data_IF_112324779773
#
_entry.id   IF_112324779773
#
_cell.length_a   1.000
_cell.length_b   1.000
_cell.length_c   1.000
_cell.angle_alpha   90.00
_cell.angle_beta   90.00
_cell.angle_gamma   90.00
#
_symmetry.space_group_name_H-M   'P 1'
#
loop_
_entity.id
_entity.type
_entity.pdbx_description
1 polymer ?
#
# COMPACT_ATOMS: atom_id res chain seq x y z
N UNK A 1 13.48 -1.16 -17.71
CA UNK A 1 12.30 -1.61 -17.36
C UNK A 1 11.05 -2.29 -18.82
N UNK A 2 10.82 -3.47 -18.01
CA UNK A 2 9.95 -3.95 -19.55
C UNK A 2 8.68 -3.69 -19.91
N UNK A 3 8.28 -2.10 -19.47
CA UNK A 3 7.23 -1.81 -19.99
C UNK A 3 7.64 -0.47 -21.09
N UNK A 4 6.54 -0.14 -21.75
CA UNK A 4 6.47 1.12 -22.66
C UNK A 4 6.73 2.46 -22.21
N UNK A 5 6.60 2.66 -20.65
CA UNK A 5 6.43 3.56 -19.73
C UNK A 5 7.37 3.50 -18.08
N UNK A 6 7.68 4.33 -17.46
CA UNK A 6 8.18 4.84 -16.32
C UNK A 6 7.18 4.54 -15.29
N UNK A 7 7.55 4.59 -14.32
CA UNK A 7 6.51 4.58 -12.62
C UNK A 7 6.33 3.79 -12.24
N UNK A 8 6.49 2.74 -13.20
CA UNK A 8 5.68 1.31 -12.95
C UNK A 8 4.24 0.84 -11.88
N UNK A 9 4.08 1.16 -10.77
CA UNK A 9 3.11 1.14 -9.58
C UNK A 9 2.09 2.53 -10.03
N UNK A 10 2.62 3.47 -10.10
CA UNK A 10 2.30 4.89 -10.52
C UNK A 10 1.37 5.33 -11.72
N UNK A 11 0.73 4.04 -12.22
CA UNK A 11 -0.14 3.97 -13.54
C UNK A 11 -1.13 5.54 -13.59
N UNK A 12 -0.72 6.20 -14.44
CA UNK A 12 -1.18 7.49 -14.80
C UNK A 12 -2.61 6.92 -15.82
N UNK A 13 -3.41 7.90 -15.75
CA UNK A 13 -4.61 7.85 -16.88
C UNK A 13 -4.96 9.03 -17.23
N UNK A 14 -6.52 9.63 -17.97
CA UNK A 14 -7.22 10.53 -18.25
C UNK A 14 -8.82 10.00 -18.22
N UNK A 15 -9.32 10.83 -17.45
CA UNK A 15 -10.97 10.11 -17.34
C UNK A 15 -11.70 11.81 -17.21
N UNK A 16 -12.60 11.80 -18.65
CA UNK A 16 -13.28 13.13 -18.87
C UNK A 16 -12.35 14.43 -18.45
N UNK A 17 -11.58 14.24 -19.55
CA UNK A 17 -10.37 15.21 -18.97
C UNK A 17 -9.35 15.33 -18.19
N UNK A 18 -9.67 14.74 -17.14
CA UNK A 18 -9.24 15.16 -15.92
C UNK A 18 -8.03 14.02 -15.47
N UNK A 19 -6.72 14.15 -15.29
CA UNK A 19 -5.59 13.06 -14.86
C UNK A 19 -6.22 11.92 -13.55
N UNK A 20 -6.44 11.04 -13.37
CA UNK A 20 -6.61 10.10 -12.47
C UNK A 20 -5.14 9.10 -12.42
N UNK A 21 -4.90 8.87 -11.05
CA UNK A 21 -4.14 7.65 -11.20
C UNK A 21 -4.71 6.19 -10.80
N UNK A 22 -4.30 5.25 -11.43
CA UNK A 22 -4.89 4.29 -11.90
C UNK A 22 -3.79 3.03 -10.88
N UNK A 23 -2.76 3.92 -10.35
CA UNK A 23 -2.07 3.00 -9.24
C UNK A 23 -2.24 4.03 -7.53
N UNK A 24 -0.88 4.01 -7.37
CA UNK A 24 -0.76 5.05 -6.18
C UNK A 24 -1.31 6.47 -6.24
N UNK A 25 -1.80 7.01 -5.23
CA UNK A 25 -2.83 8.45 -5.39
C UNK A 25 -2.58 8.73 -4.38
N UNK A 26 -2.36 8.49 -3.35
CA UNK A 26 -2.44 9.52 -1.71
C UNK A 26 -0.77 9.88 -1.21
N UNK A 27 -0.58 10.33 -0.37
CA UNK A 27 0.74 10.88 0.39
C UNK A 27 -0.03 11.60 2.18
N UNK A 28 0.74 10.91 2.80
CA UNK A 28 0.49 11.37 3.96
C UNK A 28 1.61 11.95 4.87
N UNK A 29 1.70 12.56 5.74
CA UNK A 29 2.68 13.41 6.57
C UNK A 29 3.70 13.06 7.31
N UNK A 30 3.59 11.65 7.34
CA UNK A 30 5.04 11.23 8.10
C UNK A 30 5.40 10.47 7.17
N UNK A 31 5.30 10.36 5.39
CA UNK A 31 5.68 9.90 4.07
C UNK A 31 7.34 11.06 4.03
N UNK A 32 7.94 11.31 5.08
CA UNK A 32 8.90 12.40 4.40
C UNK A 32 9.83 12.11 3.17
N UNK A 33 10.34 11.11 3.12
CA UNK A 33 11.25 10.16 1.80
C UNK A 33 10.49 11.55 0.73
N UNK A 34 8.99 10.53 0.43
CA UNK A 34 8.30 10.88 -1.02
C UNK A 34 7.73 12.33 -0.91
N UNK A 35 7.80 12.96 -0.11
CA UNK A 35 7.08 14.46 0.50
C UNK A 35 8.44 15.01 -0.10
N UNK A 36 9.49 15.10 0.49
CA UNK A 36 11.14 15.66 0.21
C UNK A 36 11.08 15.54 -1.66
N UNK A 37 10.94 14.42 -1.93
CA UNK A 37 11.42 13.74 -3.31
C UNK A 37 10.41 14.56 -4.14
N UNK A 38 9.06 14.84 -4.30
CA UNK A 38 8.26 15.82 -4.69
C UNK A 38 8.38 16.78 -4.71
N UNK A 39 8.97 17.95 -3.45
CA UNK A 39 9.28 18.89 -3.40
C UNK A 39 10.39 18.89 -4.22
N UNK A 40 11.51 18.06 -4.79
CA UNK A 40 12.80 18.77 -4.79
C UNK A 40 12.85 18.26 -6.21
N UNK A 41 11.03 17.81 -7.18
CA UNK A 41 11.44 17.44 -7.82
C UNK A 41 9.88 18.75 -8.81
N UNK A 42 9.63 19.55 -7.68
CA UNK A 42 8.65 20.70 -7.87
C UNK A 42 7.09 20.01 -8.01
N UNK A 43 7.43 18.96 -7.31
CA UNK A 43 5.42 18.34 -7.67
C UNK A 43 4.55 18.36 -6.47
N UNK A 44 4.09 19.34 -6.44
CA UNK A 44 2.72 20.18 -5.26
C UNK A 44 2.31 18.78 -4.63
N UNK A 45 1.20 19.02 -3.61
CA UNK A 45 0.65 18.10 -3.29
C UNK A 45 -1.03 19.07 -2.71
N UNK A 46 -1.68 18.73 -2.83
CA UNK A 46 -3.50 19.32 -2.64
C UNK A 46 -4.28 18.70 -1.66
N UNK A 47 -5.08 18.42 -0.67
CA UNK A 47 -5.18 17.94 0.54
C UNK A 47 -6.26 17.47 -0.30
N UNK A 48 -6.66 16.55 0.63
CA UNK A 48 -7.60 14.92 0.19
C UNK A 48 -9.39 15.96 0.61
N UNK A 49 -10.49 16.26 -0.29
CA UNK A 49 -11.33 16.36 0.53
C UNK A 49 -12.05 15.59 1.23
N UNK A 50 -12.32 16.16 2.73
CA UNK A 50 -12.69 15.17 3.59
C UNK A 50 -13.72 16.07 4.03
N UNK A 51 -14.67 17.13 4.20
CA UNK A 51 -16.39 17.99 4.75
C UNK A 51 -16.92 16.26 4.41
N UNK A 52 -17.48 17.09 5.50
CA UNK A 52 -19.07 15.62 5.22
C UNK A 52 -18.82 14.36 6.23
N UNK A 53 -20.06 13.51 6.02
CA UNK A 53 -20.43 12.64 6.90
C UNK A 53 -19.84 11.41 5.89
N UNK A 54 -19.97 10.31 6.58
CA UNK A 54 -19.12 9.22 5.65
C UNK A 54 -19.93 8.36 5.63
N UNK A 55 -20.14 7.37 4.80
CA UNK A 55 -20.79 6.45 4.73
C UNK A 55 -20.57 4.85 5.20
N UNK A 56 -21.18 4.09 5.22
CA UNK A 56 -20.98 2.61 5.55
C UNK A 56 -21.80 1.72 4.75
N UNK A 57 -21.92 0.95 4.28
CA UNK A 57 -22.75 -0.65 3.61
C UNK A 57 -22.08 -1.62 4.66
N UNK A 58 -22.78 -2.19 5.20
CA UNK A 58 -22.73 -3.01 6.17
C UNK A 58 -23.77 -4.15 6.77
N UNK A 59 -23.94 -5.33 5.95
CA UNK A 59 -25.29 -6.20 6.01
C UNK A 59 -26.12 -5.71 5.61
N UNK A 60 -25.95 -5.33 4.14
CA UNK A 60 -27.17 -4.51 3.76
C UNK A 60 -27.79 -3.48 3.94
N UNK A 61 -27.45 -2.72 5.18
CA UNK A 61 -27.61 -1.32 5.73
C UNK A 61 -26.66 -0.41 5.70
N UNK A 62 -27.11 0.48 5.01
CA UNK A 62 -26.62 2.18 4.81
C UNK A 62 -26.63 2.91 5.93
N UNK A 63 -25.36 3.38 6.56
CA UNK A 63 -25.29 4.12 7.73
C UNK A 63 -24.33 4.78 7.84
N UNK A 64 -25.01 6.32 8.32
CA UNK A 64 -23.56 7.31 8.25
C UNK A 64 -23.11 7.40 9.52
N UNK A 65 -21.52 7.95 9.23
CA UNK A 65 -20.98 8.26 10.20
C UNK A 65 -19.87 9.05 10.34
N UNK A 66 -19.08 9.22 11.72
CA UNK A 66 -18.02 10.57 11.48
C UNK A 66 -16.89 10.18 11.90
N UNK A 67 -15.74 10.38 11.57
CA UNK A 67 -14.50 10.04 12.50
C UNK A 67 -14.06 8.80 11.30
N UNK A 68 -12.85 7.73 12.10
CA UNK A 68 -12.47 6.96 11.28
C UNK A 68 -13.23 5.77 11.36
N UNK A 69 -13.36 5.39 12.51
CA UNK A 69 -14.61 4.05 12.71
C UNK A 69 -16.02 4.19 12.59
N UNK A 70 -16.62 3.33 11.76
CA UNK A 70 -17.92 3.42 11.86
C UNK A 70 -18.75 2.50 12.78
N UNK A 71 -20.10 3.52 13.64
CA UNK A 71 -20.72 3.08 14.52
C UNK A 71 -21.73 1.49 13.99
N UNK A 72 -20.93 0.60 14.58
CA UNK A 72 -21.81 -0.22 14.49
C UNK A 72 -23.04 -0.87 16.42
N UNK A 73 -22.86 -0.18 16.41
CA UNK A 73 -23.79 -0.13 18.02
C UNK A 73 -22.60 -0.01 19.30
N UNK A 74 -23.46 -0.03 20.19
CA UNK A 74 -22.64 0.58 21.57
C UNK A 74 -21.37 -0.23 21.77
N UNK A 75 -22.39 -1.97 22.06
CA UNK A 75 -21.39 -3.31 22.29
C UNK A 75 -20.64 -3.34 20.73
N UNK A 76 -20.28 -3.25 19.74
CA UNK A 76 -19.50 -3.18 18.59
C UNK A 76 -18.44 -1.98 18.82
N UNK A 77 -18.71 -0.75 19.29
CA UNK A 77 -18.00 0.04 19.72
C UNK A 77 -16.94 -0.20 20.55
N UNK A 78 -17.13 -1.08 21.88
CA UNK A 78 -16.60 -1.63 22.84
C UNK A 78 -15.81 -2.44 22.36
N UNK A 79 -16.16 -3.41 21.75
CA UNK A 79 -15.44 -4.13 21.40
C UNK A 79 -14.20 -3.88 20.15
N UNK A 80 -14.57 -3.27 19.40
CA UNK A 80 -13.71 -2.72 18.29
C UNK A 80 -12.45 -1.80 18.74
N UNK A 81 -12.96 -1.12 20.11
CA UNK A 81 -11.90 -0.02 20.81
C UNK A 81 -10.92 -0.83 21.67
N UNK A 82 -11.75 -2.64 22.46
CA UNK A 82 -10.71 -2.98 23.04
C UNK A 82 -9.69 -3.57 21.76
N UNK A 83 -10.59 -4.75 20.64
CA UNK A 83 -9.49 -5.08 19.46
C UNK A 83 -8.05 -4.06 19.36
N UNK A 84 -8.48 -2.74 18.80
CA UNK A 84 -7.49 -1.45 18.57
C UNK A 84 -6.47 -1.65 19.41
N UNK A 85 -7.46 -1.35 21.04
CA UNK A 85 -6.21 -1.42 21.99
C UNK A 85 -5.63 -2.62 22.01
N UNK A 86 -5.64 -3.54 22.04
CA UNK A 86 -4.81 -4.91 22.15
C UNK A 86 -3.87 -4.86 20.75
N UNK A 87 -4.32 -4.68 19.54
CA UNK A 87 -3.61 -4.54 18.60
C UNK A 87 -2.32 -3.52 18.26
N UNK A 88 -2.76 -2.51 18.94
CA UNK A 88 -1.52 -1.60 19.07
C UNK A 88 -1.06 -1.65 20.42
N UNK A 89 -1.24 -2.16 21.64
CA UNK A 89 0.06 -3.09 22.64
C UNK A 89 0.74 -3.67 22.07
N UNK A 90 0.47 -4.67 21.42
CA UNK A 90 1.27 -5.93 20.64
C UNK A 90 2.40 -4.64 19.17
N UNK A 91 1.91 -4.15 18.89
CA UNK A 91 2.80 -2.92 17.82
C UNK A 91 3.78 -2.60 18.62
N UNK A 92 3.56 -2.04 19.39
CA UNK A 92 4.29 -1.54 20.78
C UNK A 92 5.62 -2.08 21.16
N UNK A 93 5.53 -3.57 21.28
CA UNK A 93 6.15 -4.57 21.05
C UNK A 93 7.49 -4.68 20.22
N UNK A 94 6.65 -4.24 19.10
CA UNK A 94 7.25 -4.88 17.54
C UNK A 94 8.17 -3.64 17.01
N UNK A 95 9.54 -4.37 17.09
CA UNK A 95 10.45 -3.05 15.79
C UNK A 95 10.18 -2.90 14.85
N UNK A 96 10.29 -1.54 14.17
CA UNK A 96 9.86 -1.11 12.83
C UNK A 96 11.29 -1.86 11.65
N UNK A 97 12.71 -1.75 12.29
CA UNK A 97 13.66 -1.96 11.69
C UNK A 97 13.63 -3.50 11.59
N UNK A 98 13.44 -4.05 12.66
CA UNK A 98 14.09 -5.80 12.60
C UNK A 98 13.05 -6.12 13.53
N UNK A 99 11.74 -6.44 12.62
CA UNK A 99 10.98 -7.19 13.79
C UNK A 99 10.70 -8.23 14.02
N UNK A 100 11.77 -8.70 12.84
CA UNK A 100 11.97 -10.33 13.44
C UNK A 100 12.94 -10.50 14.93
N UNK A 101 13.72 -9.66 15.43
CA UNK A 101 14.46 -9.44 16.57
C UNK A 101 13.59 -9.09 17.89
N UNK A 102 12.11 -8.82 17.37
CA UNK A 102 11.21 -8.78 18.47
C UNK A 102 10.70 -9.58 19.29
N UNK A 103 10.52 -9.97 20.54
CA UNK A 103 10.74 -11.13 21.68
C UNK A 103 9.45 -12.29 21.04
N UNK A 104 8.22 -11.57 20.94
CA UNK A 104 7.24 -12.64 20.40
C UNK A 104 7.11 -12.60 18.67
N UNK A 105 8.49 -12.43 17.65
CA UNK A 105 8.24 -12.51 16.27
C UNK A 105 8.06 -13.92 16.09
N UNK A 106 8.71 -14.70 16.36
CA UNK A 106 8.39 -16.10 16.04
C UNK A 106 6.23 -16.55 16.12
N UNK A 107 6.09 -15.87 17.29
CA UNK A 107 5.26 -16.47 17.79
C UNK A 107 3.48 -15.56 16.97
N UNK A 108 3.87 -13.92 16.67
CA UNK A 108 3.03 -13.46 15.75
C UNK A 108 3.27 -13.46 14.12
N UNK A 109 4.62 -14.11 13.94
CA UNK A 109 4.56 -14.70 12.41
C UNK A 109 3.88 -15.80 12.04
N UNK A 110 3.79 -16.39 13.23
CA UNK A 110 3.02 -17.66 13.11
C UNK A 110 1.16 -18.20 12.66
N UNK A 111 0.97 -16.61 13.07
CA UNK A 111 -0.60 -16.41 13.05
C UNK A 111 -0.63 -15.58 12.37
N UNK A 112 -2.13 -15.35 11.66
CA UNK A 112 -2.40 -14.62 10.60
C UNK A 112 -3.47 -13.47 11.35
N UNK A 113 -3.28 -12.19 11.09
CA UNK A 113 -4.38 -11.49 11.09
C UNK A 113 -5.85 -11.96 11.51
N UNK A 114 -6.94 -12.76 11.00
CA UNK A 114 -7.62 -13.46 11.71
C UNK A 114 -7.74 -14.33 12.34
N UNK A 115 -6.31 -15.56 12.66
CA UNK A 115 -6.40 -16.19 13.51
C UNK A 115 -6.36 -15.45 14.95
N UNK A 116 -5.43 -14.33 15.01
CA UNK A 116 -5.44 -13.68 15.98
C UNK A 116 -6.75 -12.96 16.36
N UNK A 117 -7.58 -12.52 15.38
CA UNK A 117 -9.03 -12.44 16.06
C UNK A 117 -9.77 -13.25 16.77
N UNK A 118 -10.01 -14.30 15.90
CA UNK A 118 -10.91 -15.05 16.50
C UNK A 118 -10.20 -15.96 17.62
N UNK A 119 -8.18 -16.08 18.17
CA UNK A 119 -8.24 -16.24 19.08
C UNK A 119 -8.78 -14.98 20.42
N UNK A 120 -8.97 -13.87 19.74
CA UNK A 120 -9.18 -12.75 21.54
C UNK A 120 -10.63 -12.66 21.16
N UNK A 121 -11.15 -13.86 20.85
CA UNK A 121 -12.96 -13.69 20.65
C UNK A 121 -13.54 -12.06 20.11
N UNK A 122 -13.10 -11.52 18.77
CA UNK A 122 -13.09 -10.45 18.50
C UNK A 122 -14.82 -10.54 18.01
N UNK A 123 -16.04 -9.86 18.35
CA UNK A 123 -17.15 -9.86 17.64
C UNK A 123 -17.15 -10.01 15.89
N UNK A 124 -18.16 -10.53 15.40
CA UNK A 124 -18.87 -10.50 14.35
C UNK A 124 -17.92 -9.00 13.67
N UNK A 125 -18.49 -8.22 14.16
CA UNK A 125 -18.43 -6.39 13.43
C UNK A 125 -16.80 -6.23 13.87
N UNK A 126 -16.44 -6.47 15.01
CA UNK A 126 -15.53 -5.94 14.54
C UNK A 126 -13.95 -6.80 13.44
N UNK A 127 -14.71 -8.49 13.34
CA UNK A 127 -13.76 -9.05 12.57
C UNK A 127 -14.35 -8.26 10.81
N UNK A 128 -15.45 -7.87 10.42
CA UNK A 128 -15.95 -7.19 9.01
C UNK A 128 -15.41 -6.28 9.12
N UNK A 129 -15.03 -5.00 10.14
CA UNK A 129 -14.34 -3.89 9.97
C UNK A 129 -12.29 -4.05 9.96
N UNK A 130 -12.36 -5.15 10.56
CA UNK A 130 -10.81 -5.84 10.12
C UNK A 130 -10.39 -6.21 9.05
N UNK A 131 -11.33 -7.02 8.93
CA UNK A 131 -11.37 -7.32 7.16
C UNK A 131 -11.04 -6.57 5.93
N UNK A 132 -12.01 -5.16 5.93
CA UNK A 132 -12.70 -4.13 5.20
C UNK A 132 -10.87 -3.62 5.04
N UNK A 133 -10.58 -3.26 6.35
CA UNK A 133 -8.74 -2.68 6.82
C UNK A 133 -8.19 -3.20 5.88
N UNK A 134 -8.51 -4.69 6.04
CA UNK A 134 -7.35 -5.69 5.59
C UNK A 134 -7.39 -5.79 3.68
N UNK A 135 -8.27 -5.54 3.54
CA UNK A 135 -8.55 -5.74 2.02
C UNK A 135 -8.37 -4.28 1.35
N UNK A 136 -8.32 -3.41 1.79
CA UNK A 136 -8.05 -1.89 1.64
C UNK A 136 -6.61 -1.70 1.46
N UNK A 137 -5.97 -2.59 2.91
CA UNK A 137 -4.91 -1.78 2.90
C UNK A 137 -3.42 -2.62 2.15
N UNK A 138 -4.01 -3.74 2.47
CA UNK A 138 -3.29 -5.02 1.28
C UNK A 138 -3.61 -5.67 0.31
N UNK A 139 -4.50 -5.65 0.09
CA UNK A 139 -5.29 -6.33 -0.92
C UNK A 139 -5.34 -8.11 -0.88
N UNK A 140 -5.59 -8.06 0.74
CA UNK A 140 -5.42 -9.83 0.99
C UNK A 140 -6.26 -10.00 2.51
N UNK A 141 -7.15 -10.54 2.69
CA UNK A 141 -8.14 -11.72 3.56
C UNK A 141 -7.02 -11.50 4.56
N UNK A 142 -7.74 -10.71 5.94
CA UNK A 142 -7.39 -11.28 7.06
C UNK A 142 -6.16 -12.35 7.55
N UNK A 143 -6.76 -13.37 6.96
CA UNK A 143 -6.15 -15.01 6.84
C UNK A 143 -4.53 -15.41 6.09
N UNK A 144 -4.54 -14.18 5.33
CA UNK A 144 -3.20 -14.41 4.59
C UNK A 144 -2.40 -13.26 4.72
N UNK A 145 -2.52 -12.82 6.00
CA UNK A 145 -2.08 -11.10 6.63
C UNK A 145 -1.09 -11.56 7.85
N UNK A 146 0.21 -12.50 7.92
CA UNK A 146 1.27 -12.36 9.01
C UNK A 146 0.47 -11.21 10.12
N UNK A 147 0.47 -11.94 11.56
CA UNK A 147 -0.07 -10.90 12.25
C UNK A 147 1.51 -9.66 12.74
N UNK A 148 2.80 -10.64 12.63
CA UNK A 148 3.55 -9.44 12.56
C UNK A 148 3.85 -8.51 11.81
N UNK A 149 3.54 -8.97 10.57
CA UNK A 149 3.78 -8.19 9.52
C UNK A 149 2.69 -6.72 9.70
N UNK A 150 1.15 -7.40 10.00
CA UNK A 150 0.07 -6.61 10.02
C UNK A 150 0.48 -5.29 11.75
N UNK A 151 0.88 -5.79 11.96
CA UNK A 151 1.27 -5.00 13.67
C UNK A 151 2.54 -3.80 13.10
N UNK A 152 3.58 -4.37 12.67
CA UNK A 152 4.71 -3.97 12.10
C UNK A 152 4.13 -2.53 10.84
N UNK A 153 3.28 -3.09 9.74
CA UNK A 153 2.56 -2.39 9.11
C UNK A 153 2.09 -0.83 9.75
N UNK A 154 0.95 -1.01 10.86
CA UNK A 154 1.06 -0.53 11.22
C UNK A 154 1.44 0.61 11.92
N UNK A 155 2.26 0.20 12.80
CA UNK A 155 3.13 0.44 13.73
C UNK A 155 3.90 1.94 12.47
N UNK A 156 4.56 1.38 11.57
CA UNK A 156 5.59 2.16 10.61
C UNK A 156 4.48 3.64 10.24
N UNK A 157 3.08 3.19 10.00
CA UNK A 157 2.34 4.28 9.46
C UNK A 157 2.02 5.53 10.66
N UNK A 158 2.75 5.08 11.83
CA UNK A 158 1.62 5.87 13.33
C UNK A 158 0.59 5.41 13.72
N UNK A 159 0.17 4.38 13.68
CA UNK A 159 -1.13 3.75 14.20
C UNK A 159 -2.02 3.50 13.40
N UNK A 160 -3.48 2.83 13.72
CA UNK A 160 -4.25 2.40 12.90
C UNK A 160 -5.28 3.70 12.32
N UNK A 161 -5.47 5.04 13.29
CA UNK A 161 -5.53 5.93 12.98
C UNK A 161 -5.46 6.59 12.07
N UNK A 162 -3.95 7.07 12.08
CA UNK A 162 -3.73 7.34 11.14
C UNK A 162 -3.10 6.86 9.54
N UNK A 163 -3.00 5.53 9.64
CA UNK A 163 -3.00 4.51 8.40
C UNK A 163 -4.24 4.57 7.74
N UNK A 164 -5.53 4.85 8.62
CA UNK A 164 -7.11 4.63 7.97
C UNK A 164 -7.15 6.41 7.55
N UNK A 165 -7.19 7.75 8.08
CA UNK A 165 -7.54 8.48 8.51
C UNK A 165 -7.02 9.36 7.01
N UNK A 166 -8.02 10.35 6.10
CA UNK A 166 -7.70 11.39 5.50
C UNK A 166 -7.05 12.11 6.29
N UNK A 167 -7.25 13.42 7.29
CA UNK A 167 -7.02 14.64 7.86
C UNK A 167 -6.09 14.25 8.77
N UNK A 168 -4.82 14.15 8.99
CA UNK A 168 -3.68 14.01 9.75
C UNK A 168 -2.80 12.26 9.22
N UNK A 169 -3.64 11.61 8.22
CA UNK A 169 -3.59 10.49 8.01
C UNK A 169 -2.55 10.04 6.30
N UNK A 170 -2.88 8.74 6.58
CA UNK A 170 -2.00 8.32 5.04
C UNK A 170 -2.86 8.74 3.47
N UNK A 171 -3.94 9.32 4.13
CA UNK A 171 -4.92 9.28 2.29
C UNK A 171 -5.06 11.13 2.88
N UNK A 172 -3.85 11.93 3.38
CA UNK A 172 -4.41 13.47 3.80
C UNK A 172 -3.98 14.08 2.45
N UNK A 173 -3.19 13.81 1.33
CA UNK A 173 -2.65 14.60 0.19
C UNK A 173 -2.64 13.63 -0.98
N UNK A 174 -2.93 14.34 -2.34
CA UNK A 174 -2.44 13.45 -3.44
C UNK A 174 -2.20 14.79 -4.46
N UNK A 175 -1.71 13.82 -5.35
CA UNK A 175 -0.70 14.85 -6.25
C UNK A 175 -1.65 15.45 -7.47
N UNK A 176 -1.98 16.64 -7.42
CA UNK A 176 -2.38 17.64 -9.12
C UNK A 176 -1.44 16.90 -10.21
N UNK A 177 -2.42 16.23 -10.99
CA UNK A 177 -1.72 15.93 -12.20
C UNK A 177 -1.38 14.57 -12.35
N UNK A 178 -1.27 13.58 -11.11
CA UNK A 178 -1.22 12.28 -10.24
C UNK A 178 0.23 12.12 -9.69
N UNK A 179 0.39 10.95 -9.11
CA UNK A 179 1.57 10.74 -8.57
C UNK A 179 2.48 10.10 -9.69
N UNK A 180 2.34 9.91 -10.67
CA UNK A 180 3.26 9.44 -11.55
C UNK A 180 4.53 10.56 -11.88
N UNK A 181 3.99 11.59 -11.94
CA UNK A 181 4.80 12.86 -12.57
C UNK A 181 6.19 13.25 -11.85
N UNK A 182 6.42 12.57 -10.72
CA UNK A 182 7.38 12.05 -10.03
C UNK A 182 8.63 11.47 -10.78
N UNK A 183 8.04 10.47 -11.39
CA UNK A 183 8.87 9.33 -12.02
C UNK A 183 8.73 9.85 -13.68
N UNK A 184 7.86 10.89 -14.11
CA UNK A 184 8.41 11.67 -15.29
C UNK A 184 9.45 12.33 -15.44
N UNK A 185 9.39 13.19 -14.31
CA UNK A 185 10.60 14.09 -13.89
C UNK A 185 11.84 13.66 -13.96
N UNK A 186 11.98 12.45 -12.93
CA UNK A 186 13.31 11.65 -13.00
C UNK A 186 13.38 10.71 -14.39
N UNK A 187 12.85 10.83 -15.37
CA UNK A 187 12.86 9.92 -16.62
C UNK A 187 13.35 11.17 -17.22
N UNK A 188 12.33 12.38 -17.21
CA UNK A 188 13.10 13.68 -18.29
C UNK A 188 14.58 13.82 -18.08
N UNK A 189 15.17 14.05 -16.69
CA UNK A 189 16.63 14.30 -16.39
C UNK A 189 17.66 13.22 -16.59
N UNK A 190 17.12 12.25 -16.77
CA UNK A 190 17.89 10.50 -17.17
C UNK A 190 18.12 10.42 -18.63
N UNK A 191 17.40 10.96 -19.40
CA UNK A 191 17.06 10.81 -20.98
C UNK A 191 17.20 9.34 -21.54
N UNK A 192 18.14 9.46 -22.23
CA UNK A 192 18.70 8.11 -22.87
C UNK A 192 19.35 6.75 -21.82
N UNK A 193 19.24 7.52 -20.76
CA UNK A 193 20.11 6.33 -19.81
C UNK A 193 18.74 5.22 -19.42
N UNK A 194 17.55 5.62 -19.99
CA UNK A 194 16.25 4.55 -19.84
C UNK A 194 15.98 3.98 -21.07
N UNK A 195 15.77 2.90 -20.51
CA UNK A 195 16.01 1.77 -21.90
C UNK A 195 14.33 1.03 -21.30
N UNK A 196 13.34 1.56 -21.90
CA UNK A 196 11.77 0.64 -21.95
C UNK A 196 11.55 -0.25 -22.72
N UNK A 197 10.79 -0.99 -22.66
CA UNK A 197 10.34 -2.57 -23.63
C UNK A 197 11.82 -3.36 -23.53
N UNK A 198 12.62 -3.51 -22.40
CA UNK A 198 13.52 -3.97 -21.99
C UNK A 198 13.48 -4.63 -20.86
N UNK A 199 12.41 -6.10 -20.97
CA UNK A 199 11.97 -6.46 -20.06
C UNK A 199 13.28 -7.37 -20.21
N UNK A 200 14.12 -7.94 -18.25
CA UNK A 200 15.23 -8.45 -17.90
C UNK A 200 15.00 -9.74 -17.83
N UNK A 201 15.13 -10.56 -18.35
CA UNK A 201 15.00 -12.13 -18.70
C UNK A 201 15.92 -12.62 -17.36
N UNK A 202 17.41 -12.47 -17.57
CA UNK A 202 18.73 -12.83 -16.73
C UNK A 202 19.60 -11.61 -16.44
N UNK A 203 20.24 -12.37 -15.00
CA UNK A 203 21.09 -11.61 -14.23
C UNK A 203 22.20 -12.33 -13.89
N UNK A 204 23.38 -12.31 -14.59
CA UNK A 204 24.63 -12.88 -14.24
C UNK A 204 25.38 -11.73 -13.27
N UNK A 205 25.93 -12.34 -12.11
CA UNK A 205 26.50 -11.56 -11.16
C UNK A 205 28.07 -12.28 -10.65
N UNK A 206 28.97 -11.49 -10.09
CA UNK A 206 30.20 -11.85 -10.06
C UNK A 206 30.41 -10.73 -8.69
N UNK A 207 31.24 -10.90 -7.80
CA UNK A 207 32.07 -9.89 -7.36
C UNK A 207 32.80 -8.44 -7.39
N UNK A 208 32.68 -8.70 -9.24
CA UNK A 208 33.71 -7.41 -9.17
C UNK A 208 32.19 -6.93 -10.71
N UNK A 209 31.99 -7.94 -11.26
CA UNK A 209 30.51 -7.26 -12.31
C UNK A 209 29.29 -8.16 -12.52
N UNK A 210 28.40 -6.96 -12.81
CA UNK A 210 27.10 -7.96 -13.02
C UNK A 210 26.54 -7.72 -14.59
N UNK A 211 26.36 -8.50 -15.09
CA UNK A 211 25.46 -9.06 -16.76
C UNK A 211 24.47 -8.95 -16.59
N UNK A 212 23.47 -7.87 -17.10
CA UNK A 212 22.07 -7.89 -17.16
C UNK A 212 21.48 -8.27 -18.52
N UNK A 213 20.76 -9.44 -18.58
CA UNK A 213 20.16 -9.96 -20.29
C UNK A 213 18.75 -9.10 -20.25
N UNK A 214 18.40 -8.30 -21.55
CA UNK A 214 16.77 -7.96 -21.61
C UNK A 214 16.63 -8.61 -23.38
N UNK A 215 15.49 -8.44 -23.66
CA UNK A 215 15.13 -8.44 -25.00
C UNK A 215 15.36 -7.20 -25.78
N UNK A 216 16.66 -6.16 -25.45
CA UNK A 216 17.46 -5.27 -25.85
C UNK A 216 18.79 -5.19 -26.15
N UNK A 217 19.49 -6.15 -25.40
CA UNK A 217 20.64 -6.95 -25.68
C UNK A 217 20.86 -7.23 -24.08
N UNK A 218 22.26 -7.19 -23.65
CA UNK A 218 23.26 -7.02 -22.46
C UNK A 218 23.90 -5.62 -21.98
N UNK A 219 23.04 -5.52 -20.63
CA UNK A 219 24.41 -4.10 -20.17
C UNK A 219 25.14 -4.82 -19.01
N UNK A 220 26.09 -4.13 -19.66
CA UNK A 220 27.42 -4.53 -17.59
C UNK A 220 27.44 -3.69 -16.96
N UNK A 221 27.97 -3.71 -15.88
CA UNK A 221 28.30 -2.91 -14.62
C UNK A 221 28.44 -3.33 -13.83
N UNK A 222 29.11 -2.66 -12.90
CA UNK A 222 29.80 -2.97 -11.45
C UNK A 222 28.65 -3.64 -10.20
N UNK A 223 27.63 -3.19 -10.10
CA UNK A 223 26.44 -3.14 -9.72
C UNK A 223 25.18 -3.48 -10.53
N UNK A 224 24.11 -4.01 -9.36
CA UNK A 224 22.80 -3.24 -10.08
C UNK A 224 21.89 -3.69 -9.01
N UNK A 225 20.91 -2.49 -9.15
CA UNK A 225 19.57 -2.84 -8.17
C UNK A 225 18.27 -3.05 -8.69
N UNK A 226 18.16 -4.31 -8.42
CA UNK A 226 16.39 -4.74 -8.37
C UNK A 226 15.55 -4.35 -8.17
N UNK A 227 15.00 -3.36 -8.68
CA UNK A 227 13.87 -2.69 -7.97
C UNK A 227 12.23 -3.31 -8.47
N UNK A 228 12.32 -4.78 -8.34
CA UNK A 228 10.94 -5.47 -9.07
C UNK A 228 10.47 -5.60 -7.76
N UNK A 229 8.69 -5.80 -7.41
CA UNK A 229 8.18 -6.40 -6.77
C UNK A 229 8.90 -7.76 -6.36
N UNK A 230 8.71 -8.72 -5.12
CA UNK A 230 9.45 -9.63 -4.53
C UNK A 230 8.78 -11.19 -5.71
N UNK A 231 7.47 -11.13 -6.08
CA UNK A 231 6.96 -12.58 -6.71
C UNK A 231 7.80 -11.80 -8.40
N UNK A 232 7.51 -10.70 -9.16
CA UNK A 232 8.16 -10.55 -10.05
C UNK A 232 9.25 -10.72 -10.17
N UNK A 233 10.56 -11.13 -9.07
CA UNK A 233 11.71 -11.39 -9.33
C UNK A 233 11.85 -13.15 -9.87
N UNK A 234 10.73 -13.64 -9.71
CA UNK A 234 10.78 -15.30 -9.87
C UNK A 234 10.95 -15.45 -11.34
N UNK A 235 10.42 -14.11 -12.04
CA UNK A 235 10.66 -14.73 -13.47
C UNK A 235 11.93 -14.14 -14.29
N UNK A 236 13.00 -14.09 -13.35
CA UNK A 236 13.91 -13.38 -14.03
C UNK A 236 14.95 -14.79 -13.41
N UNK A 237 15.75 -15.36 -13.98
CA UNK A 237 16.78 -15.94 -14.10
C UNK A 237 18.07 -15.34 -13.23
N UNK A 238 18.34 -15.46 -12.39
CA UNK A 238 19.65 -15.13 -11.98
C UNK A 238 20.87 -15.93 -11.41
N UNK A 239 21.95 -15.78 -12.03
CA UNK A 239 23.01 -16.72 -11.73
C UNK A 239 24.48 -15.99 -10.99
N UNK A 240 25.62 -16.63 -10.32
CA UNK A 240 24.95 -17.92 -9.59
C UNK A 240 23.50 -17.43 -8.76
N UNK A 241 22.60 -18.80 -8.23
CA UNK A 241 21.52 -18.96 -7.45
C UNK A 241 22.07 -18.10 -6.47
N UNK A 242 20.53 -16.71 -6.11
CA UNK A 242 20.78 -16.31 -4.83
C UNK A 242 20.65 -17.39 -3.56
N UNK A 243 20.62 -17.10 -2.35
CA UNK A 243 20.40 -17.89 -1.26
C UNK A 243 18.88 -18.30 -1.31
N UNK A 244 18.30 -19.60 -0.91
CA UNK A 244 17.00 -19.82 -1.07
C UNK A 244 16.32 -19.20 -0.13
N UNK A 245 16.78 -18.48 1.09
CA UNK A 245 15.64 -17.24 1.12
C UNK A 245 14.89 -15.84 0.68
N UNK A 246 15.44 -15.78 -0.45
CA UNK A 246 15.30 -14.44 -1.30
C UNK A 246 14.66 -15.33 -2.24
N UNK A 247 14.72 -16.82 -2.26
CA UNK A 247 13.35 -17.51 -3.61
C UNK A 247 12.20 -17.81 -2.79
N UNK A 248 12.27 -18.21 -1.45
CA UNK A 248 11.39 -18.52 -0.55
C UNK A 248 10.19 -17.16 -0.38
N UNK A 249 11.29 -16.01 0.16
CA UNK A 249 10.39 -14.68 0.17
C UNK A 249 9.86 -14.59 -0.75
N UNK A 250 10.41 -14.67 -2.12
CA UNK A 250 9.69 -13.68 -3.13
C UNK A 250 8.23 -14.94 -3.49
N UNK A 251 8.53 -16.59 -3.52
CA UNK A 251 6.86 -16.99 -3.17
C UNK A 251 5.92 -16.48 -2.43
N UNK A 252 6.62 -16.71 -1.31
CA UNK A 252 5.39 -15.81 0.18
C UNK A 252 4.52 -14.41 0.10
N UNK A 253 5.32 -14.03 -1.12
CA UNK A 253 4.99 -12.48 -0.90
C UNK A 253 4.17 -12.23 -2.09
N UNK A 254 2.83 -12.42 -2.23
CA UNK A 254 2.30 -12.26 -3.36
C UNK A 254 2.04 -10.63 -3.55
N UNK A 255 1.51 -10.08 -4.73
CA UNK A 255 0.76 -8.80 -4.87
C UNK A 255 -0.57 -8.98 -4.65
N UNK A 256 -1.05 -7.84 -3.89
CA UNK A 256 -2.49 -7.81 -3.13
C UNK A 256 -2.85 -7.76 -4.41
N UNK A 257 -4.43 -8.23 -4.57
CA UNK A 257 -5.62 -8.26 -5.39
C UNK A 257 -6.16 -7.14 -4.82
N UNK A 258 -6.49 -6.22 -5.91
CA UNK A 258 -7.55 -4.71 -5.57
C UNK A 258 -7.46 -4.20 -6.86
N UNK A 259 -8.90 -3.74 -7.33
CA UNK A 259 -9.39 -3.33 -8.53
C UNK A 259 -9.67 -2.21 -8.23
N UNK A 260 -9.42 -0.83 -8.64
CA UNK A 260 -9.70 0.40 -9.06
C UNK A 260 -10.58 0.68 -9.86
N UNK A 261 -12.15 1.09 -9.64
CA UNK A 261 -12.80 2.11 -10.96
C UNK A 261 -13.25 2.92 -10.53
N UNK A 262 -13.33 4.03 -11.65
CA UNK A 262 -13.33 5.41 -11.65
C UNK A 262 -14.75 5.50 -12.38
N UNK A 263 -15.15 6.63 -11.94
CA UNK A 263 -16.54 7.57 -12.60
C UNK A 263 -16.47 8.69 -12.62
N UNK A 264 -16.59 9.23 -13.66
CA UNK A 264 -17.08 10.88 -13.53
C UNK A 264 -18.36 11.29 -14.01
N UNK A 265 -18.09 12.50 -13.05
CA UNK A 265 -19.73 12.99 -12.98
C UNK A 265 -19.64 14.79 -13.01
N UNK A 266 -20.62 15.34 -13.29
CA UNK A 266 -20.38 16.66 -13.69
C UNK A 266 -20.07 17.45 -12.75
N UNK A 267 -20.87 17.03 -11.43
CA UNK A 267 -21.19 17.80 -10.15
C UNK A 267 -20.59 16.54 -8.86
N UNK A 268 -20.08 17.00 -8.02
CA UNK A 268 -19.60 15.83 -6.84
C UNK A 268 -21.41 16.13 -5.90
N UNK A 269 -22.24 15.69 -6.27
CA UNK A 269 -23.69 15.73 -6.15
C UNK A 269 -23.92 15.20 -4.47
N UNK A 270 -22.91 14.04 -4.55
CA UNK A 270 -22.94 13.98 -2.40
C UNK A 270 -22.38 14.98 -1.61
N UNK A 271 -21.89 16.13 -1.83
CA UNK A 271 -21.75 17.35 -1.44
C UNK A 271 -23.03 18.18 -1.46
N UNK A 272 -23.30 18.09 -1.71
CA UNK A 272 -25.04 18.92 -1.58
C UNK A 272 -26.05 18.30 -0.32
N UNK A 273 -25.75 16.85 -0.31
CA UNK A 273 -26.30 16.21 1.09
C UNK A 273 -25.64 15.93 1.95
N UNK A 274 -24.29 16.75 2.47
CA UNK A 274 -23.39 16.78 3.68
C UNK A 274 -22.48 15.41 3.70
N UNK A 275 -22.15 14.98 2.81
CA UNK A 275 -21.77 13.62 2.28
C UNK A 275 -20.18 14.28 1.82
N UNK A 276 -19.28 13.63 2.74
CA UNK A 276 -17.77 13.57 2.43
C UNK A 276 -17.32 13.20 1.32
N UNK A 277 -18.15 11.94 0.58
CA UNK A 277 -17.73 10.91 -0.16
C UNK A 277 -16.83 9.63 0.02
N UNK A 278 -16.80 9.64 0.83
CA UNK A 278 -16.23 8.78 1.27
C UNK A 278 -17.30 7.03 1.76
N UNK A 279 -17.03 6.46 1.39
CA UNK A 279 -17.70 5.23 2.10
C UNK A 279 -17.25 3.90 1.53
N UNK A 280 -17.33 3.15 3.06
CA UNK A 280 -17.20 1.32 2.99
C UNK A 280 -18.26 0.79 2.79
N UNK A 281 -17.83 -0.59 3.04
CA UNK A 281 -18.39 -1.77 1.99
C UNK A 281 -18.16 -3.01 2.62
N UNK A 282 -18.94 -4.06 3.23
CA UNK A 282 -18.72 -5.40 3.43
C UNK A 282 -18.32 -5.90 2.20
#
# INVERSE_FOLDING_TARGET
EGRDRVGGRTKPATLAGVPIDLGASFVGPTQDAVLKLAADLGCDTTPTYNAGVNLIRWRGTVRRYQGTIPKLGLLGLVDIGRVQWQFERIAKGVSITEPWASPQAAKLDAVSLGGWLRSIKASAGSRDLMAIMSRVTWGAEPDEVSMLHAVRYVKTSGGLDRMLDVAGGAQQDHFPGGSHQMAARIAAELGDRIRLNAAVTRIEWSPDAVAVTSSNGVVEARRAILAVAPAQRLDIDIAPALPIEYQQLAQRWPLGALTKSYAAYPTPFWRAKGLSGQALSD
#
